data_IF_630140694319
#
_entry.id   IF_630140694319
#
_cell.length_a   1.000
_cell.length_b   1.000
_cell.length_c   1.000
_cell.angle_alpha   90.00
_cell.angle_beta   90.00
_cell.angle_gamma   90.00
#
_symmetry.space_group_name_H-M   'P 1'
#
loop_
_entity.id
_entity.type
_entity.pdbx_description
1 polymer ?
#
# COMPACT_ATOMS: atom_id res chain seq x y z
N UNK A 1 -5.66 4.76 -31.27
CA UNK A 1 -5.72 5.74 -30.63
C UNK A 1 -4.89 5.76 -29.09
N UNK A 2 -4.06 4.31 -28.65
CA UNK A 2 -3.55 4.08 -27.22
C UNK A 2 -2.08 4.15 -28.39
N UNK A 3 -1.59 4.61 -29.33
CA UNK A 3 -0.19 4.79 -29.92
C UNK A 3 -0.40 6.10 -29.88
N UNK A 4 -1.11 7.11 -29.77
CA UNK A 4 -0.98 8.48 -30.34
C UNK A 4 -0.38 8.93 -28.63
N UNK A 5 -1.35 8.22 -27.84
CA UNK A 5 -0.94 8.51 -26.22
C UNK A 5 0.20 7.83 -25.64
N UNK A 6 0.81 6.70 -26.36
CA UNK A 6 2.04 6.24 -26.23
C UNK A 6 3.19 7.76 -26.24
N UNK A 7 3.35 7.95 -28.17
CA UNK A 7 3.96 9.03 -28.52
C UNK A 7 4.31 10.20 -27.79
N UNK A 8 2.70 10.60 -27.31
CA UNK A 8 2.79 11.80 -26.61
C UNK A 8 3.01 11.81 -25.24
N UNK A 9 2.84 10.93 -24.18
CA UNK A 9 3.68 10.95 -23.37
C UNK A 9 5.03 10.27 -23.17
N UNK A 10 5.89 9.71 -23.96
CA UNK A 10 7.09 9.83 -24.39
C UNK A 10 7.89 10.55 -24.49
N UNK A 11 7.22 11.90 -25.36
CA UNK A 11 7.72 13.46 -25.13
C UNK A 11 8.19 14.46 -23.96
N UNK A 12 7.49 13.29 -22.75
CA UNK A 12 7.74 14.02 -21.76
C UNK A 12 8.74 14.07 -20.75
N UNK A 13 9.55 14.82 -20.90
CA UNK A 13 10.90 14.45 -19.80
C UNK A 13 10.74 15.36 -18.68
N UNK A 14 11.24 14.89 -17.76
CA UNK A 14 11.79 15.57 -16.42
C UNK A 14 12.56 16.57 -16.21
N UNK A 15 12.35 18.02 -15.95
CA UNK A 15 13.28 18.72 -15.70
C UNK A 15 13.91 18.81 -14.98
N UNK A 16 15.22 19.06 -15.00
CA UNK A 16 16.17 19.00 -13.86
C UNK A 16 16.00 20.32 -12.79
N UNK A 17 16.06 19.98 -11.68
CA UNK A 17 15.29 20.98 -10.48
C UNK A 17 16.04 22.43 -10.37
N UNK A 18 17.61 22.49 -11.20
CA UNK A 18 18.25 23.76 -11.38
C UNK A 18 17.70 24.65 -12.74
N UNK A 19 16.85 24.41 -13.21
CA UNK A 19 16.14 24.85 -14.31
C UNK A 19 15.20 25.42 -13.81
N UNK A 20 14.34 25.00 -12.70
CA UNK A 20 12.85 25.93 -12.61
C UNK A 20 13.30 26.59 -11.65
N UNK A 21 14.94 26.34 -11.28
CA UNK A 21 14.55 27.79 -10.15
C UNK A 21 15.00 29.30 -10.38
N UNK A 22 15.50 29.48 -12.04
CA UNK A 22 15.65 30.49 -13.11
C UNK A 22 15.01 31.67 -13.07
N UNK A 23 13.88 31.22 -13.44
CA UNK A 23 13.00 32.16 -13.98
C UNK A 23 11.54 31.86 -13.57
N UNK A 24 10.75 32.74 -13.12
CA UNK A 24 9.15 32.71 -12.53
C UNK A 24 8.21 32.21 -13.80
N UNK A 25 8.39 32.30 -14.93
CA UNK A 25 7.82 32.01 -16.19
C UNK A 25 7.92 30.67 -16.64
N UNK A 26 8.88 29.67 -16.18
CA UNK A 26 9.44 28.54 -16.71
C UNK A 26 8.88 27.67 -15.55
N UNK A 27 8.53 28.37 -13.89
CA UNK A 27 7.44 27.58 -13.50
C UNK A 27 6.06 27.49 -13.83
N UNK A 28 5.49 27.94 -14.32
CA UNK A 28 4.55 28.21 -14.78
C UNK A 28 4.22 27.14 -16.01
N UNK A 29 4.48 27.04 -17.23
CA UNK A 29 5.01 26.47 -18.18
C UNK A 29 5.20 25.17 -17.89
N UNK A 30 5.94 24.66 -16.71
CA UNK A 30 6.43 23.41 -16.19
C UNK A 30 5.11 22.52 -15.90
N UNK A 31 4.42 23.56 -14.75
CA UNK A 31 3.05 22.92 -14.16
C UNK A 31 2.41 22.62 -15.25
N UNK A 32 2.19 23.98 -16.28
CA UNK A 32 1.43 23.10 -17.44
C UNK A 32 1.39 21.99 -18.18
N UNK A 33 2.74 22.02 -18.31
CA UNK A 33 3.24 20.51 -19.06
C UNK A 33 2.78 19.54 -18.61
N UNK A 34 3.78 19.63 -16.85
CA UNK A 34 3.40 18.62 -15.94
C UNK A 34 1.64 18.39 -15.87
N UNK A 35 0.84 18.97 -15.75
CA UNK A 35 -0.32 18.62 -15.80
C UNK A 35 -1.14 17.80 -16.85
N UNK A 36 -0.71 18.56 -17.95
CA UNK A 36 -0.92 17.75 -19.53
C UNK A 36 -0.56 16.57 -19.56
N UNK A 37 0.74 16.19 -19.03
CA UNK A 37 1.70 14.90 -19.17
C UNK A 37 0.75 13.88 -17.72
N UNK A 38 0.44 14.40 -16.71
CA UNK A 38 -0.28 13.33 -16.16
C UNK A 38 -1.72 13.28 -16.67
N UNK A 39 -2.10 14.19 -17.02
CA UNK A 39 -3.87 14.05 -17.85
C UNK A 39 -3.28 12.95 -18.60
N UNK A 40 -2.69 12.76 -19.81
CA UNK A 40 -2.22 11.87 -20.54
C UNK A 40 -1.80 10.77 -19.90
N UNK A 41 -0.78 10.49 -18.93
CA UNK A 41 -1.02 9.04 -18.11
C UNK A 41 -2.23 8.76 -17.55
N UNK A 42 -2.70 9.41 -17.23
CA UNK A 42 -4.23 9.21 -16.50
C UNK A 42 -5.18 8.12 -17.90
N UNK A 43 -5.32 8.94 -18.87
CA UNK A 43 -5.91 8.06 -19.97
C UNK A 43 -5.27 7.26 -20.95
N UNK A 44 -3.78 7.14 -20.98
CA UNK A 44 -3.67 6.05 -21.73
C UNK A 44 -3.48 4.67 -20.40
N UNK A 45 -3.67 4.92 -19.18
CA UNK A 45 -3.51 3.96 -17.84
C UNK A 45 -5.06 3.07 -18.58
N UNK A 46 -6.20 4.15 -18.51
CA UNK A 46 -7.34 4.01 -19.33
C UNK A 46 -7.68 3.06 -20.25
N UNK A 47 -7.24 3.26 -21.18
CA UNK A 47 -7.28 2.61 -22.24
C UNK A 47 -6.10 1.22 -22.48
N UNK A 48 -4.95 1.11 -21.26
CA UNK A 48 -4.50 0.12 -20.90
C UNK A 48 -5.17 -0.79 -20.53
N UNK A 49 -6.15 -0.59 -19.53
CA UNK A 49 -7.16 -1.37 -18.65
C UNK A 49 -8.15 -1.60 -19.37
N UNK A 50 -8.72 -1.39 -20.41
CA UNK A 50 -9.79 -1.32 -21.44
C UNK A 50 -9.36 -2.85 -22.67
N UNK A 51 -8.16 -3.30 -22.46
CA UNK A 51 -7.14 -4.02 -23.47
C UNK A 51 -6.00 -5.09 -22.34
N UNK A 52 -6.94 -4.98 -20.77
CA UNK A 52 -5.96 -5.24 -20.02
C UNK A 52 -4.58 -5.68 -20.25
N UNK A 53 -3.57 -4.45 -21.12
CA UNK A 53 -2.45 -4.43 -20.95
C UNK A 53 -2.21 -3.96 -19.26
N UNK A 54 -2.05 -4.61 -18.32
CA UNK A 54 -1.28 -4.47 -17.05
C UNK A 54 0.03 -3.76 -17.13
N UNK A 55 1.05 -4.41 -17.45
CA UNK A 55 2.47 -4.48 -17.77
C UNK A 55 2.93 -3.45 -18.01
N UNK A 56 1.87 -2.87 -19.05
CA UNK A 56 1.98 -1.25 -19.58
C UNK A 56 1.29 -0.19 -18.99
N UNK A 57 0.63 -0.59 -17.54
CA UNK A 57 0.53 0.55 -16.61
C UNK A 57 1.50 0.69 -15.73
N UNK A 58 1.83 -0.39 -15.24
CA UNK A 58 3.38 -0.67 -14.79
C UNK A 58 4.05 0.11 -14.97
N UNK A 59 4.79 -0.04 -15.99
CA UNK A 59 5.62 0.92 -16.83
C UNK A 59 5.50 2.26 -16.76
N UNK A 60 4.35 2.61 -17.30
CA UNK A 60 4.20 4.40 -17.42
C UNK A 60 3.73 4.69 -16.11
N UNK A 61 3.41 4.38 -15.39
CA UNK A 61 3.05 4.23 -13.85
C UNK A 61 3.93 4.51 -12.85
N UNK A 62 5.05 3.70 -13.34
CA UNK A 62 6.41 4.07 -12.60
C UNK A 62 7.46 4.89 -12.84
N UNK A 63 6.98 5.34 -14.61
CA UNK A 63 8.40 6.21 -14.73
C UNK A 63 7.08 7.98 -14.08
N UNK A 64 5.72 7.77 -14.38
CA UNK A 64 4.74 9.02 -13.94
C UNK A 64 5.06 9.18 -12.08
N UNK A 65 5.50 8.29 -11.12
CA UNK A 65 5.74 8.35 -10.10
C UNK A 65 7.07 8.92 -9.96
N UNK A 66 8.12 8.49 -10.93
CA UNK A 66 9.11 9.30 -10.56
C UNK A 66 9.29 10.65 -10.45
N UNK A 67 8.06 11.11 -11.37
CA UNK A 67 7.88 12.59 -12.09
C UNK A 67 7.09 13.29 -10.40
N UNK A 68 6.50 12.29 -10.13
CA UNK A 68 5.18 13.01 -9.25
C UNK A 68 4.51 12.00 -7.94
N UNK A 69 5.27 11.60 -7.20
CA UNK A 69 5.07 10.68 -6.53
C UNK A 69 3.50 10.71 -5.36
N UNK A 70 3.36 12.13 -5.59
CA UNK A 70 1.69 12.90 -4.56
C UNK A 70 0.75 12.57 -5.34
N UNK A 71 0.66 12.08 -6.58
CA UNK A 71 -0.22 11.91 -7.57
C UNK A 71 -1.22 11.04 -7.29
N UNK A 72 -2.17 10.88 -6.41
CA UNK A 72 -3.16 10.12 -6.24
C UNK A 72 -3.29 9.18 -7.74
N UNK A 73 -3.72 9.35 -8.60
CA UNK A 73 -4.31 8.61 -9.66
C UNK A 73 -3.38 7.47 -10.71
N UNK A 74 -1.83 8.38 -10.36
CA UNK A 74 -0.70 7.28 -10.54
C UNK A 74 -1.23 6.01 -9.71
N UNK A 75 -0.69 6.49 -8.42
CA UNK A 75 -1.50 5.05 -7.31
C UNK A 75 -2.02 4.49 -7.74
N UNK A 76 -3.13 4.57 -7.85
CA UNK A 76 -4.66 4.16 -8.21
C UNK A 76 -4.57 3.06 -9.86
N UNK A 77 -4.04 4.00 -10.71
CA UNK A 77 -3.82 2.77 -11.72
C UNK A 77 -2.80 1.99 -11.53
N UNK A 78 -1.73 1.85 -11.05
CA UNK A 78 -0.71 0.85 -10.53
C UNK A 78 -1.14 -0.25 -9.85
N UNK A 79 -2.28 0.47 -8.50
CA UNK A 79 -2.87 -0.57 -8.17
C UNK A 79 -3.84 -1.25 -9.04
N UNK A 80 -4.52 -0.83 -9.26
CA UNK A 80 -5.67 -1.32 -10.64
C UNK A 80 -5.12 -2.10 -11.37
N UNK A 81 -3.74 -2.03 -11.75
CA UNK A 81 -3.07 -3.41 -12.31
C UNK A 81 -2.91 -4.68 -12.02
N UNK A 82 -2.59 -4.59 -10.93
CA UNK A 82 -2.20 -5.60 -9.89
C UNK A 82 -3.24 -6.12 -9.41
N UNK A 83 -4.54 -4.89 -9.13
CA UNK A 83 -5.89 -5.91 -9.24
C UNK A 83 -6.19 -6.57 -10.21
N UNK A 84 -5.83 -5.63 -11.27
CA UNK A 84 -6.58 -6.76 -13.08
C UNK A 84 -5.44 -7.84 -13.06
N UNK A 85 -4.54 -8.46 -12.97
CA UNK A 85 -3.49 -9.14 -12.69
C UNK A 85 -3.98 -10.94 -11.84
N UNK A 86 -4.59 -10.25 -10.63
CA UNK A 86 -5.39 -11.44 -9.49
C UNK A 86 -4.20 -11.53 -8.58
N UNK A 87 -2.93 -10.60 -8.50
CA UNK A 87 -1.63 -10.42 -7.83
C UNK A 87 -2.30 -9.05 -6.38
N UNK A 88 -3.48 -9.92 -5.56
CA UNK A 88 -3.63 -9.25 -4.60
C UNK A 88 -2.80 -8.46 -3.23
N UNK A 89 -1.53 -9.60 -3.40
CA UNK A 89 -0.52 -8.84 -1.99
C UNK A 89 0.31 -7.35 -2.73
N UNK A 90 0.41 -7.87 -3.93
CA UNK A 90 1.36 -6.79 -4.40
C UNK A 90 0.52 -4.89 -4.71
N UNK A 91 -0.83 -5.69 -4.70
CA UNK A 91 -2.07 -4.57 -4.83
C UNK A 91 -1.90 -3.74 -3.48
N UNK A 92 -1.87 -4.94 -2.39
CA UNK A 92 -2.61 -4.04 -1.02
C UNK A 92 -1.33 -3.71 -0.70
N UNK A 93 0.30 -4.31 -0.76
CA UNK A 93 1.30 -3.41 -0.11
C UNK A 93 1.57 -1.78 -0.89
N UNK A 94 0.76 -1.79 -2.64
CA UNK A 94 1.53 -1.06 -3.36
C UNK A 94 -0.07 0.52 -2.60
N UNK A 95 -1.42 -0.29 -2.00
CA UNK A 95 -2.55 0.45 -1.63
C UNK A 95 -1.58 1.11 -0.27
N UNK A 96 -0.93 0.33 0.93
CA UNK A 96 -0.44 0.93 1.93
C UNK A 96 0.60 1.68 1.66
N UNK A 97 1.50 1.31 0.53
CA UNK A 97 2.80 2.80 0.10
C UNK A 97 2.08 3.86 -0.23
N UNK A 98 0.88 4.15 -0.98
CA UNK A 98 0.35 4.95 -1.51
C UNK A 98 -0.16 5.98 -0.44
N UNK A 99 -1.10 5.51 0.69
CA UNK A 99 -2.12 6.27 1.16
C UNK A 99 -0.48 6.64 2.37
N UNK A 100 0.19 5.86 2.88
CA UNK A 100 1.54 6.04 4.14
C UNK A 100 1.84 7.55 3.16
N UNK A 101 2.83 7.30 1.57
CA UNK A 101 2.89 8.95 1.29
C UNK A 101 2.26 10.14 1.02
N UNK A 102 1.06 9.95 0.72
CA UNK A 102 0.32 10.70 0.51
C UNK A 102 -0.88 11.25 1.97
N UNK A 103 -0.62 10.65 3.25
CA UNK A 103 -0.75 11.06 4.34
C UNK A 103 0.27 12.10 4.75
N UNK A 104 1.20 11.21 4.97
CA UNK A 104 2.98 11.73 5.51
C UNK A 104 2.86 13.24 4.43
N UNK A 105 2.90 13.18 3.45
CA UNK A 105 2.93 14.66 2.76
C UNK A 105 1.95 15.84 2.49
N UNK A 106 0.87 15.06 2.22
CA UNK A 106 0.14 15.62 1.70
C UNK A 106 -1.20 16.05 2.97
N UNK A 107 -1.35 15.26 4.17
CA UNK A 107 -2.14 15.16 5.35
C UNK A 107 -3.56 14.58 4.19
N UNK A 108 -3.52 14.02 3.19
CA UNK A 108 -4.81 13.51 2.71
C UNK A 108 -5.01 12.15 3.03
N UNK A 109 -6.57 12.40 3.85
CA UNK A 109 -7.66 11.09 3.98
C UNK A 109 -7.57 10.31 2.42
N UNK A 110 -8.29 9.04 2.96
CA UNK A 110 -8.66 8.33 1.66
C UNK A 110 -9.59 9.21 1.38
N UNK A 111 -9.53 9.02 0.13
CA UNK A 111 -10.76 9.41 -1.56
C UNK A 111 -11.68 8.79 -1.94
N UNK A 112 -12.61 8.70 -2.28
CA UNK A 112 -13.76 8.03 -2.32
C UNK A 112 -13.47 6.61 -3.65
N UNK A 113 -12.74 7.20 -4.41
CA UNK A 113 -11.62 6.52 -5.49
C UNK A 113 -11.00 5.22 -4.80
N UNK A 114 -10.07 5.85 -3.84
CA UNK A 114 -9.20 4.66 -2.93
C UNK A 114 -10.06 3.89 -2.02
N UNK A 115 -10.87 4.42 -1.71
CA UNK A 115 -12.10 3.69 -0.89
C UNK A 115 -12.96 2.33 -1.62
N UNK A 116 -12.90 2.49 -2.86
CA UNK A 116 -13.63 1.50 -3.27
C UNK A 116 -12.70 0.78 -4.39
N UNK A 117 -11.71 1.02 -4.58
CA UNK A 117 -10.58 0.48 -4.94
C UNK A 117 -10.24 -0.79 -3.54
N UNK A 118 -9.76 -0.19 -2.13
CA UNK A 118 -9.27 -1.13 -1.30
C UNK A 118 -10.64 -2.10 -1.22
N UNK A 119 -12.26 -1.06 -1.47
CA UNK A 119 -13.09 -2.92 -0.90
C UNK A 119 -13.10 -3.55 -2.25
N UNK A 120 -12.80 -3.33 -2.89
CA UNK A 120 -12.64 -4.12 -4.51
C UNK A 120 -11.69 -5.38 -4.09
N UNK A 121 -10.22 -4.62 -3.80
CA UNK A 121 -9.36 -5.73 -2.83
C UNK A 121 -9.51 -6.88 -2.28
N UNK A 122 -10.52 -6.02 -0.91
CA UNK A 122 -10.99 -6.91 -0.13
C UNK A 122 -11.66 -7.94 -0.40
N UNK A 123 -12.90 -7.56 -1.39
CA UNK A 123 -13.65 -8.65 -1.97
C UNK A 123 -12.90 -10.01 -2.64
N UNK A 124 -12.17 -9.67 -3.41
CA UNK A 124 -11.37 -10.61 -4.08
C UNK A 124 -10.60 -11.60 -3.16
N UNK A 125 -10.12 -11.09 -2.09
CA UNK A 125 -9.13 -11.48 -0.83
C UNK A 125 -9.99 -12.36 -0.38
N UNK A 126 -11.56 -12.18 0.15
CA UNK A 126 -13.01 -13.08 0.90
C UNK A 126 -12.65 -13.81 -0.07
N UNK A 127 -12.89 -13.73 -1.43
CA UNK A 127 -13.28 -15.19 -2.08
C UNK A 127 -12.09 -15.89 -1.96
N UNK A 128 -10.78 -15.78 -1.82
CA UNK A 128 -9.42 -16.33 -2.13
C UNK A 128 -9.73 -17.36 -0.79
N UNK A 129 -10.09 -15.88 0.45
CA UNK A 129 -10.10 -16.61 1.75
C UNK A 129 -11.09 -17.54 2.94
N UNK A 130 -12.44 -17.39 1.76
CA UNK A 130 -13.04 -19.15 2.14
C UNK A 130 -12.77 -19.99 1.25
N UNK A 131 -12.11 -20.26 0.69
CA UNK A 131 -11.36 -21.42 -0.24
C UNK A 131 -10.19 -21.78 1.24
N UNK A 132 -9.62 -21.31 1.61
CA UNK A 132 -8.32 -21.03 2.55
C UNK A 132 -8.74 -20.93 4.10
N UNK A 133 -9.96 -20.99 3.92
CA UNK A 133 -10.74 -20.96 5.94
C UNK A 133 -10.86 -22.08 6.54
N UNK A 134 -11.01 -23.26 5.96
CA UNK A 134 -10.54 -24.40 6.62
C UNK A 134 -9.25 -25.14 6.93
N UNK A 135 -8.24 -24.28 5.88
CA UNK A 135 -6.59 -24.61 6.08
C UNK A 135 -5.97 -23.64 7.11
N UNK A 136 -6.53 -22.51 7.28
CA UNK A 136 -6.45 -21.17 8.51
C UNK A 136 -6.50 -21.90 9.64
N UNK A 137 -8.17 -22.51 9.73
CA UNK A 137 -8.44 -22.97 11.07
C UNK A 137 -7.99 -23.99 11.41
N UNK A 138 -7.31 -25.08 10.28
CA UNK A 138 -6.30 -25.76 10.56
C UNK A 138 -4.91 -25.63 11.01
N UNK A 139 -4.26 -24.36 10.89
CA UNK A 139 -2.97 -24.14 11.06
C UNK A 139 -3.23 -22.72 12.37
N UNK A 140 -4.54 -22.47 12.51
CA UNK A 140 -4.69 -21.55 14.28
C UNK A 140 -5.19 -22.26 15.06
N UNK A 141 -5.62 -23.49 14.85
CA UNK A 141 -5.79 -24.94 15.89
C UNK A 141 -4.33 -25.08 16.48
N UNK A 142 -4.10 -24.53 17.75
CA UNK A 142 -2.48 -24.78 18.57
C UNK A 142 -3.33 -26.23 19.26
N UNK A 143 -2.04 -27.35 18.96
CA UNK A 143 -2.40 -28.58 19.46
C UNK A 143 -2.82 -28.60 21.18
N UNK A 144 -1.85 -27.22 21.91
CA UNK A 144 -2.18 -26.82 23.23
C UNK A 144 -2.34 -25.73 23.86
N UNK A 145 -3.87 -25.05 23.96
CA UNK A 145 -4.24 -24.02 23.92
C UNK A 145 -3.97 -23.40 25.06
N UNK A 146 -3.43 -24.46 26.14
CA UNK A 146 -3.07 -24.23 27.52
C UNK A 146 -1.04 -23.70 27.65
N UNK A 147 -0.78 -24.07 26.42
CA UNK A 147 0.96 -23.44 26.70
C UNK A 147 1.04 -21.92 26.71
N UNK A 148 2.26 -21.41 26.48
CA UNK A 148 2.64 -20.35 26.26
C UNK A 148 3.13 -19.57 24.88
N UNK A 149 2.16 -18.88 24.69
CA UNK A 149 2.25 -17.52 23.17
C UNK A 149 3.03 -17.34 22.99
N UNK A 150 4.11 -17.87 22.10
CA UNK A 150 5.38 -16.52 21.67
C UNK A 150 5.32 -16.07 20.71
N UNK A 151 5.38 -14.33 20.34
CA UNK A 151 4.92 -13.88 19.18
C UNK A 151 5.98 -12.45 19.32
N UNK A 152 6.42 -12.23 18.28
CA UNK A 152 7.29 -10.72 18.23
C UNK A 152 6.72 -9.94 19.00
N UNK A 153 7.28 -8.61 18.90
CA UNK A 153 6.88 -7.53 19.86
C UNK A 153 5.34 -6.58 18.56
N UNK A 154 5.76 -6.70 17.40
CA UNK A 154 4.69 -5.98 16.60
C UNK A 154 3.54 -7.07 17.23
N UNK A 155 3.18 -8.46 16.77
CA UNK A 155 2.37 -9.14 17.16
C UNK A 155 1.71 -9.00 18.73
N UNK A 156 2.35 -9.07 19.54
CA UNK A 156 1.66 -8.50 20.83
C UNK A 156 1.29 -6.98 20.88
N UNK A 157 1.81 -6.34 20.65
CA UNK A 157 0.87 -4.38 20.27
C UNK A 157 -0.17 -4.75 19.75
N UNK A 158 -0.62 -5.93 18.55
CA UNK A 158 -2.24 -5.84 17.88
C UNK A 158 -3.20 -6.33 18.70
N UNK A 159 -2.55 -7.82 19.32
CA UNK A 159 -3.17 -8.47 20.66
C UNK A 159 -3.39 -7.71 21.57
N UNK A 160 -2.63 -6.67 21.95
CA UNK A 160 -2.86 -5.52 23.46
C UNK A 160 -3.92 -4.71 23.01
N UNK A 161 -4.15 -3.95 21.67
CA UNK A 161 -5.11 -2.95 20.88
C UNK A 161 -6.18 -3.53 21.17
N UNK A 162 -6.31 -5.35 20.62
CA UNK A 162 -7.33 -5.68 20.81
C UNK A 162 -8.33 -6.11 21.99
N UNK A 163 -7.21 -6.29 22.94
CA UNK A 163 -7.32 -6.84 24.77
C UNK A 163 -8.85 -5.27 24.92
N UNK A 164 -7.71 -4.45 25.13
CA UNK A 164 -8.15 -2.99 25.40
C UNK A 164 -9.43 -2.57 24.86
N UNK A 165 -9.58 -2.93 23.38
CA UNK A 165 -11.26 -2.59 22.84
C UNK A 165 -12.03 -3.15 23.49
N UNK A 166 -11.58 -5.16 23.92
CA UNK A 166 -12.75 -5.70 25.06
C UNK A 166 -12.64 -5.53 26.23
N UNK A 167 -11.57 -5.03 26.60
CA UNK A 167 -12.26 -4.31 28.19
C UNK A 167 -12.63 -2.93 28.39
N UNK A 168 -12.54 -2.12 27.27
CA UNK A 168 -13.42 -0.96 26.97
C UNK A 168 -14.79 -1.28 27.01
N UNK A 169 -15.37 -2.29 26.13
CA UNK A 169 -16.85 -2.42 25.84
C UNK A 169 -17.42 -4.03 26.52
N UNK A 170 -16.56 -4.73 27.25
CA UNK A 170 -17.42 -5.77 28.19
C UNK A 170 -17.19 -5.08 29.88
N UNK A 171 -16.51 -3.95 30.40
CA UNK A 171 -16.17 -3.28 31.56
C UNK A 171 -15.51 -4.55 32.31
N UNK A 172 -15.18 -5.49 31.81
CA UNK A 172 -14.19 -6.48 32.90
C UNK A 172 -12.74 -6.02 32.74
N UNK A 173 -11.82 -5.94 33.77
CA UNK A 173 -11.12 -5.27 33.82
C UNK A 173 -9.56 -6.48 33.97
N UNK A 174 -8.71 -6.26 32.90
CA UNK A 174 -7.97 -7.11 32.86
C UNK A 174 -6.41 -6.52 33.32
N UNK A 175 -5.48 -7.03 33.59
CA UNK A 175 -4.07 -6.63 34.32
C UNK A 175 -3.27 -7.77 32.93
N UNK A 176 -1.88 -6.53 33.09
CA UNK A 176 -1.11 -6.99 32.02
C UNK A 176 0.42 -6.94 32.88
N UNK A 177 0.96 -7.89 32.95
CA UNK A 177 2.12 -8.28 34.02
C UNK A 177 3.70 -8.01 32.73
N UNK A 178 4.31 -7.31 33.01
CA UNK A 178 5.71 -7.42 32.35
C UNK A 178 6.88 -8.10 33.39
N UNK A 179 7.48 -9.01 32.82
CA UNK A 179 8.43 -9.72 33.64
C UNK A 179 9.46 -9.30 32.68
N UNK A 180 10.60 -8.74 33.09
CA UNK A 180 12.70 -8.59 32.58
C UNK A 180 12.90 -10.11 33.21
N UNK A 181 13.31 -10.92 32.35
CA UNK A 181 14.47 -11.56 32.77
C UNK A 181 15.86 -11.28 32.67
N UNK A 182 16.67 -11.54 33.42
CA UNK A 182 17.97 -10.93 33.12
C UNK A 182 18.67 -12.70 33.29
N UNK A 183 18.95 -13.09 31.92
CA UNK A 183 19.53 -14.13 32.01
C UNK A 183 21.36 -13.54 31.82
N UNK A 184 22.13 -13.97 33.49
CA UNK A 184 23.65 -13.98 33.65
C UNK A 184 24.38 -14.49 32.37
N UNK A 185 24.85 -14.30 31.55
CA UNK A 185 25.60 -15.84 30.69
C UNK A 185 26.50 -16.42 31.12
N UNK A 186 27.09 -16.05 32.51
CA UNK A 186 27.95 -16.49 32.77
C UNK A 186 27.80 -17.80 33.72
N UNK A 187 26.10 -17.65 33.87
CA UNK A 187 25.99 -20.04 34.27
C UNK A 187 25.55 -20.93 33.13
N UNK A 188 25.88 -20.54 31.79
CA UNK A 188 25.57 -21.42 31.05
C UNK A 188 26.64 -22.25 30.34
N UNK A 189 27.61 -21.94 30.75
CA UNK A 189 28.74 -23.01 30.34
C UNK A 189 29.25 -23.77 32.02
N UNK A 190 28.50 -24.87 32.67
CA UNK A 190 28.44 -25.63 33.67
C UNK A 190 27.37 -26.46 33.56
N UNK A 191 27.01 -27.01 32.63
CA UNK A 191 26.46 -28.59 32.63
C UNK A 191 26.67 -29.01 31.17
#
# INVERSE_FOLDING_TARGET
QIRKYEQAVACYEKPQTSVLTSDSWMSVRYTYHHSVYMKLVNELCELYSSVHAYDKIQNVCGYAMSCDELNEDTHYWLIKSWVGQGNIENALKQYDTAMKILYERLGMHRSQKMRELYDEILGMSKDIAQATMDDIYGEIQEEDPNGVFFCEYTVFREIYRLEVRRVLRSGIAEFMILLTVVIDEKRMQTE
#
